data_IF_547689368131
#
_entry.id   IF_547689368131
#
_cell.length_a   1.000
_cell.length_b   1.000
_cell.length_c   1.000
_cell.angle_alpha   90.00
_cell.angle_beta   90.00
_cell.angle_gamma   90.00
#
_symmetry.space_group_name_H-M   'P 1'
#
loop_
_entity.id
_entity.type
_entity.pdbx_description
1 polymer ?
#
# COMPACT_ATOMS: atom_id res chain seq x y z
N UNK A 1 26.72 -10.46 -17.66
CA UNK A 1 25.89 -11.19 -17.12
C UNK A 1 26.42 -11.31 -15.61
N UNK A 2 27.38 -11.35 -15.48
CA UNK A 2 27.70 -11.67 -13.55
C UNK A 2 27.57 -10.41 -13.11
N UNK A 3 27.95 -9.09 -13.19
CA UNK A 3 27.20 -7.79 -12.39
C UNK A 3 25.77 -8.18 -12.02
N UNK A 4 24.43 -8.54 -12.92
CA UNK A 4 22.96 -8.38 -12.35
C UNK A 4 22.90 -9.61 -11.43
N UNK A 5 23.58 -10.38 -11.33
CA UNK A 5 23.31 -11.73 -10.24
C UNK A 5 24.29 -11.44 -8.84
N UNK A 6 25.15 -10.88 -8.88
CA UNK A 6 25.43 -10.33 -7.20
C UNK A 6 24.90 -9.27 -6.85
N UNK A 7 24.05 -8.26 -7.22
CA UNK A 7 23.16 -7.46 -6.72
C UNK A 7 21.58 -7.92 -6.25
N UNK A 8 21.16 -9.49 -6.75
CA UNK A 8 20.22 -10.11 -6.39
C UNK A 8 20.42 -10.93 -5.24
N UNK A 9 21.82 -10.96 -4.74
CA UNK A 9 22.24 -12.06 -3.80
C UNK A 9 22.13 -11.04 -2.67
N UNK A 10 22.71 -9.82 -2.98
CA UNK A 10 23.02 -8.85 -1.94
C UNK A 10 21.92 -8.21 -1.50
N UNK A 11 20.51 -8.30 -2.58
CA UNK A 11 19.15 -7.54 -1.76
C UNK A 11 18.51 -8.92 -0.97
N UNK A 12 18.96 -9.84 -1.50
CA UNK A 12 18.26 -10.82 -1.04
C UNK A 12 19.02 -11.28 0.36
N UNK A 13 20.21 -10.66 1.32
CA UNK A 13 20.44 -10.86 2.35
C UNK A 13 20.34 -9.92 3.23
N UNK A 14 19.22 -9.10 2.87
CA UNK A 14 19.11 -7.70 3.80
C UNK A 14 17.55 -7.23 3.88
N UNK A 15 16.71 -8.09 2.88
CA UNK A 15 15.10 -8.09 3.10
C UNK A 15 14.73 -9.54 4.02
N UNK A 16 13.32 -8.08 4.80
CA UNK A 16 12.70 -9.14 5.23
C UNK A 16 11.79 -10.26 4.51
N UNK A 17 11.14 -11.26 4.69
CA UNK A 17 10.30 -12.04 4.48
C UNK A 17 9.04 -10.97 3.71
N UNK A 18 8.59 -11.44 3.05
CA UNK A 18 7.34 -10.56 2.48
C UNK A 18 5.74 -10.91 3.11
N UNK A 19 5.98 -12.15 3.51
CA UNK A 19 4.79 -12.50 4.52
C UNK A 19 4.85 -11.33 5.88
N UNK A 20 5.87 -11.27 6.07
CA UNK A 20 5.89 -10.75 7.54
C UNK A 20 5.51 -8.88 6.94
N UNK A 21 6.23 -8.76 5.98
CA UNK A 21 5.62 -7.39 5.49
C UNK A 21 4.40 -6.78 5.45
N UNK A 22 3.24 -8.04 4.75
CA UNK A 22 2.41 -7.89 4.52
C UNK A 22 1.43 -7.71 5.95
N UNK A 23 1.76 -8.62 7.00
CA UNK A 23 1.61 -8.83 8.77
C UNK A 23 1.55 -7.81 9.42
N UNK A 24 2.83 -6.57 9.15
CA UNK A 24 3.04 -5.74 9.50
C UNK A 24 2.55 -4.20 9.20
N UNK A 25 2.30 -4.62 7.80
CA UNK A 25 1.57 -3.35 7.10
C UNK A 25 0.23 -3.54 7.63
N UNK A 26 -0.65 -4.57 7.53
CA UNK A 26 -1.84 -4.61 8.10
C UNK A 26 -1.98 -4.77 9.71
N UNK A 27 -1.07 -4.92 10.91
CA UNK A 27 -1.30 -4.81 11.99
C UNK A 27 -0.86 -2.97 11.99
N UNK A 28 0.00 -2.31 11.41
CA UNK A 28 -0.16 -1.05 11.81
C UNK A 28 -1.48 -0.13 11.35
N UNK A 29 -2.05 -0.76 9.97
CA UNK A 29 -3.66 0.18 9.64
C UNK A 29 -4.24 -0.50 10.78
N UNK A 30 -4.18 -1.99 11.27
CA UNK A 30 -5.30 -2.00 12.60
C UNK A 30 -4.76 -0.89 13.94
N UNK A 31 -3.71 -0.45 13.67
CA UNK A 31 -3.35 0.16 15.00
C UNK A 31 -3.46 1.94 14.98
N UNK A 32 -3.91 2.05 13.58
CA UNK A 32 -4.15 3.61 13.19
C UNK A 32 -5.38 3.83 13.56
N UNK A 33 -6.42 2.60 13.27
CA UNK A 33 -7.98 3.23 13.46
C UNK A 33 -8.46 2.48 14.64
N UNK A 34 -7.56 1.79 15.41
CA UNK A 34 -7.66 0.88 16.75
C UNK A 34 -7.92 1.70 17.97
N UNK A 35 -6.75 2.68 17.94
CA UNK A 35 -6.67 3.05 19.00
C UNK A 35 -6.65 5.00 18.64
N UNK A 36 -8.02 5.34 19.39
CA UNK A 36 -8.26 6.74 19.17
C UNK A 36 -7.26 7.57 19.97
N UNK A 37 -6.12 7.96 19.96
CA UNK A 37 -4.89 8.76 20.30
C UNK A 37 -3.90 9.06 19.26
N UNK A 38 -3.81 10.75 19.29
CA UNK A 38 -2.90 11.29 18.61
C UNK A 38 -1.57 10.76 18.04
N UNK A 39 -1.11 9.85 19.43
CA UNK A 39 0.58 9.38 19.41
C UNK A 39 0.76 8.39 18.67
N UNK A 40 -0.62 7.25 17.84
CA UNK A 40 -0.31 6.01 17.46
C UNK A 40 0.03 6.28 16.11
N UNK A 41 -0.74 7.49 15.31
CA UNK A 41 -0.53 8.01 14.04
C UNK A 41 0.88 8.39 13.94
N UNK A 42 1.48 8.90 14.66
CA UNK A 42 3.21 10.17 14.50
C UNK A 42 3.80 9.04 14.75
N UNK A 43 3.95 7.99 15.49
CA UNK A 43 4.44 7.32 16.25
C UNK A 43 4.79 5.96 15.27
N UNK A 44 4.09 5.96 14.14
CA UNK A 44 3.89 5.39 12.55
C UNK A 44 4.57 6.35 11.81
N UNK A 45 4.39 7.51 11.58
CA UNK A 45 5.15 8.00 10.62
C UNK A 45 6.44 8.10 10.75
N UNK A 46 6.84 8.29 12.30
CA UNK A 46 8.48 8.58 12.72
C UNK A 46 8.95 6.82 12.32
N UNK A 47 8.38 6.18 12.89
CA UNK A 47 8.60 4.62 12.35
C UNK A 47 8.97 3.89 11.18
N UNK A 48 8.18 4.74 9.99
CA UNK A 48 8.15 4.50 8.49
C UNK A 48 9.17 5.15 7.90
N UNK A 49 9.24 6.95 8.83
CA UNK A 49 10.56 7.42 7.98
C UNK A 49 11.89 7.27 8.95
N UNK A 50 12.04 6.52 9.85
CA UNK A 50 13.51 5.83 10.16
C UNK A 50 13.58 4.66 9.00
N UNK A 51 12.35 3.46 9.16
CA UNK A 51 12.80 2.79 8.56
C UNK A 51 13.30 2.99 6.51
N UNK A 52 12.43 4.42 6.12
CA UNK A 52 12.76 4.94 4.91
C UNK A 52 14.34 5.43 4.56
N UNK A 53 14.46 5.87 5.84
CA UNK A 53 16.21 6.14 6.02
C UNK A 53 17.20 4.99 6.29
N UNK A 54 16.69 4.06 6.78
CA UNK A 54 17.78 2.84 7.27
C UNK A 54 17.29 1.97 6.40
N UNK A 55 16.72 1.75 5.18
CA UNK A 55 16.22 1.11 4.32
C UNK A 55 17.06 1.36 2.89
N UNK A 56 18.60 0.71 2.06
CA UNK A 56 18.80 1.47 0.94
C UNK A 56 18.37 1.11 -0.25
N UNK A 57 16.59 0.31 -0.33
CA UNK A 57 16.48 -0.07 -1.52
C UNK A 57 15.15 1.06 -1.67
N UNK A 58 14.87 1.93 -0.64
CA UNK A 58 13.81 3.36 -0.34
C UNK A 58 14.79 4.25 -1.13
N UNK A 59 13.88 5.23 -1.78
CA UNK A 59 14.66 6.42 -2.31
C UNK A 59 13.73 7.42 -1.51
N UNK A 60 14.68 7.62 -0.35
CA UNK A 60 14.19 8.73 0.72
C UNK A 60 13.49 9.95 0.42
N UNK A 61 13.58 10.78 -1.01
CA UNK A 61 13.42 11.96 -1.51
C UNK A 61 12.29 11.15 -2.27
N UNK A 62 11.84 10.48 -3.08
CA UNK A 62 11.04 10.07 -3.81
C UNK A 62 9.71 9.89 -2.77
N UNK A 63 9.87 9.01 -1.64
CA UNK A 63 8.87 9.45 -0.75
C UNK A 63 8.50 10.29 0.02
N UNK A 64 9.53 11.11 0.10
CA UNK A 64 9.19 12.73 0.98
C UNK A 64 7.85 12.82 0.18
N UNK A 65 8.84 12.70 -1.45
CA UNK A 65 7.72 13.93 -2.49
C UNK A 65 6.69 13.20 -2.29
N UNK A 66 6.50 11.99 -2.53
CA UNK A 66 5.19 11.15 -2.60
C UNK A 66 3.89 11.58 -1.48
N UNK A 67 4.45 11.28 -0.25
CA UNK A 67 3.96 11.96 0.74
C UNK A 67 3.63 13.00 1.15
N UNK A 68 4.45 14.18 0.89
CA UNK A 68 4.19 15.28 1.05
C UNK A 68 3.24 16.14 -0.10
N UNK A 69 3.12 15.66 -1.54
CA UNK A 69 2.22 15.79 -2.50
C UNK A 69 1.27 15.14 -2.45
N UNK A 70 0.83 14.69 -2.05
CA UNK A 70 -0.58 13.54 -1.25
C UNK A 70 -1.10 14.30 0.24
N UNK A 71 0.05 14.68 0.80
CA UNK A 71 -0.93 14.72 2.35
C UNK A 71 -0.83 16.29 2.59
N UNK A 72 -0.16 17.33 1.94
CA UNK A 72 -0.36 18.86 1.70
C UNK A 72 -1.76 18.97 1.45
N UNK A 73 -2.41 18.86 0.23
CA UNK A 73 -3.51 19.65 -0.02
C UNK A 73 -4.59 18.72 0.56
N UNK A 74 -4.02 17.05 1.24
CA UNK A 74 -5.58 17.35 2.31
C UNK A 74 -5.89 17.78 3.59
N UNK A 75 -4.34 18.12 4.08
CA UNK A 75 -4.15 19.22 5.21
C UNK A 75 -5.45 20.31 5.00
N UNK A 76 -4.98 21.30 3.81
CA UNK A 76 -5.67 22.52 3.50
C UNK A 76 -7.26 22.04 3.39
N UNK A 77 -7.43 20.85 2.51
CA UNK A 77 -8.95 21.01 2.72
C UNK A 77 -9.76 20.25 3.97
N UNK A 78 -8.86 19.18 4.75
CA UNK A 78 -9.49 18.71 6.07
C UNK A 78 -9.54 20.17 7.23
N UNK A 79 -8.86 21.20 7.17
CA UNK A 79 -8.59 21.80 7.60
C UNK A 79 -9.66 23.44 7.41
N UNK A 80 -9.75 23.31 6.13
CA UNK A 80 -11.24 24.22 5.72
C UNK A 80 -12.24 23.72 5.86
N UNK A 81 -12.40 22.39 5.86
CA UNK A 81 -13.83 21.58 6.10
C UNK A 81 -14.13 21.77 7.49
N UNK A 82 -13.33 21.24 8.45
CA UNK A 82 -13.42 21.00 9.90
C UNK A 82 -13.51 22.28 10.74
N UNK A 83 -12.30 22.84 10.01
CA UNK A 83 -11.87 24.59 10.84
C UNK A 83 -13.36 25.21 10.15
N UNK A 84 -13.95 25.13 9.51
CA UNK A 84 -15.13 26.48 8.72
C UNK A 84 -16.84 25.49 8.96
N UNK A 85 -17.27 24.54 9.22
CA UNK A 85 -18.15 23.66 9.29
C UNK A 85 -18.20 22.79 10.49
N UNK A 86 -17.22 22.51 11.70
CA UNK A 86 -17.57 22.19 12.82
C UNK A 86 -18.52 22.53 13.43
N UNK A 87 -19.69 21.97 13.41
CA UNK A 87 -20.79 22.31 14.06
C UNK A 87 -20.97 21.94 16.36
N UNK A 88 -19.89 22.51 16.46
CA UNK A 88 -19.64 22.23 17.62
C UNK A 88 -20.10 24.05 18.62
N UNK A 89 -20.74 23.54 19.51
CA UNK A 89 -21.61 24.89 19.90
C UNK A 89 -20.64 25.39 21.04
N UNK A 90 -19.68 26.68 21.57
CA UNK A 90 -19.29 27.34 22.10
C UNK A 90 -18.45 26.55 22.97
N UNK A 91 -17.12 27.37 22.69
CA UNK A 91 -16.55 28.27 23.37
C UNK A 91 -14.98 28.98 23.27
N UNK A 92 -14.65 28.13 22.01
CA UNK A 92 -13.42 29.75 22.28
C UNK A 92 -13.06 29.57 19.65
N UNK A 93 -13.61 30.97 19.52
CA UNK A 93 -14.03 31.47 18.47
C UNK A 93 -12.46 32.15 18.06
N UNK A 94 -11.86 31.69 17.47
CA UNK A 94 -10.64 32.83 17.29
C UNK A 94 -10.72 33.58 16.17
N UNK A 95 -11.73 33.67 15.19
CA UNK A 95 -12.06 34.50 14.28
C UNK A 95 -13.29 34.10 13.30
N UNK A 96 -14.00 35.56 13.43
CA UNK A 96 -15.29 35.08 12.96
C UNK A 96 -15.16 36.17 11.35
N UNK A 97 -15.61 35.37 10.22
CA UNK A 97 -15.45 36.04 8.92
C UNK A 97 -16.86 35.42 8.24
N UNK A 98 -17.85 35.94 9.00
CA UNK A 98 -19.42 35.57 8.41
C UNK A 98 -20.15 34.29 8.32
N UNK A 99 -20.51 33.77 7.87
CA UNK A 99 -21.15 31.85 8.34
C UNK A 99 -19.81 31.09 8.49
N UNK A 100 -19.05 31.48 8.19
CA UNK A 100 -17.31 30.64 8.82
C UNK A 100 -17.10 31.18 10.32
N UNK A 101 -16.93 30.12 11.23
CA UNK A 101 -16.17 29.90 12.80
C UNK A 101 -15.22 29.35 12.61
N UNK A 102 -14.26 30.13 12.71
CA UNK A 102 -12.57 29.07 13.09
C UNK A 102 -12.78 28.60 14.02
N UNK A 103 -13.25 27.45 14.74
CA UNK A 103 -13.24 26.57 16.10
C UNK A 103 -12.06 26.19 16.18
N UNK A 104 -11.26 26.06 17.47
CA UNK A 104 -9.98 25.67 17.49
C UNK A 104 -10.27 24.26 17.92
N UNK A 105 -11.51 23.35 18.07
CA UNK A 105 -11.99 22.20 18.18
C UNK A 105 -11.97 21.66 17.12
N UNK A 106 -12.59 22.27 15.97
CA UNK A 106 -12.51 22.23 14.66
C UNK A 106 -10.96 21.83 14.12
N UNK A 107 -10.50 22.70 14.40
CA UNK A 107 -8.67 22.17 13.80
C UNK A 107 -8.23 21.28 14.77
N UNK A 108 -8.45 20.88 15.71
CA UNK A 108 -7.74 19.78 16.51
C UNK A 108 -8.27 18.38 16.08
N UNK A 109 -9.75 18.21 16.01
CA UNK A 109 -10.02 17.09 14.91
C UNK A 109 -9.64 17.06 13.34
N UNK A 110 -9.74 18.22 12.76
CA UNK A 110 -8.50 18.03 11.57
C UNK A 110 -7.53 17.57 11.19
N UNK A 111 -6.37 18.29 12.22
CA UNK A 111 -5.08 17.57 12.76
C UNK A 111 -4.93 16.24 12.94
N UNK A 112 -5.89 15.79 13.62
CA UNK A 112 -6.12 14.34 14.69
C UNK A 112 -6.23 13.49 12.95
N UNK A 113 -7.04 14.01 11.89
CA UNK A 113 -7.66 13.49 11.44
C UNK A 113 -6.41 13.17 9.97
N UNK A 114 -6.25 14.19 9.68
CA UNK A 114 -5.21 14.50 8.42
C UNK A 114 -3.57 13.56 9.36
N UNK A 115 -3.31 13.64 10.88
CA UNK A 115 -2.23 12.70 11.24
C UNK A 115 -2.70 10.82 10.85
N UNK A 116 -3.52 10.87 11.18
CA UNK A 116 -3.95 9.50 10.65
C UNK A 116 -4.16 9.14 8.94
N UNK A 117 -4.61 10.03 8.11
CA UNK A 117 -4.26 9.98 6.51
C UNK A 117 -2.54 9.68 6.31
N UNK A 118 -2.08 10.84 7.05
CA UNK A 118 -0.58 11.04 6.46
C UNK A 118 0.23 9.30 6.90
N UNK A 119 -0.18 8.87 8.12
CA UNK A 119 -0.03 7.56 8.61
C UNK A 119 -0.52 6.50 7.28
N UNK A 120 -1.16 6.57 6.91
CA UNK A 120 -1.65 5.76 6.05
C UNK A 120 -0.83 6.06 4.52
N UNK A 121 -0.34 7.26 4.47
CA UNK A 121 0.06 7.47 3.13
C UNK A 121 1.66 7.14 3.10
N UNK A 122 1.97 7.38 4.59
CA UNK A 122 3.30 7.10 4.66
C UNK A 122 3.63 6.19 4.66
N UNK A 123 2.69 4.81 5.38
CA UNK A 123 3.01 3.26 4.97
C UNK A 123 2.35 2.74 3.62
N UNK A 124 1.69 3.29 3.11
CA UNK A 124 1.49 2.62 1.54
C UNK A 124 2.70 2.71 0.36
N UNK A 125 3.21 4.03 0.79
CA UNK A 125 4.33 4.67 0.01
C UNK A 125 5.63 4.11 0.38
N UNK A 126 5.81 3.77 1.77
CA UNK A 126 7.22 3.14 2.10
C UNK A 126 7.05 1.51 1.71
N UNK A 127 5.58 0.94 1.88
CA UNK A 127 5.80 -1.00 1.16
C UNK A 127 5.08 -0.62 -0.57
N UNK A 128 4.67 0.34 -1.36
CA UNK A 128 4.50 0.42 -2.29
C UNK A 128 6.38 0.80 -3.07
N UNK A 129 6.51 1.22 -2.38
CA UNK A 129 8.37 1.65 -2.93
C UNK A 129 9.63 0.02 -2.90
N UNK A 130 8.88 -0.36 -1.70
CA UNK A 130 9.74 -1.43 -1.53
C UNK A 130 9.12 -2.56 -1.77
N UNK A 131 8.61 -2.88 -2.11
CA UNK A 131 7.72 -4.16 -2.61
C UNK A 131 7.97 -4.52 -4.43
N UNK A 132 8.36 -5.38 -4.62
CA UNK A 132 8.88 -5.91 -5.61
C UNK A 132 7.32 -6.71 -5.98
N UNK A 133 5.96 -6.57 -7.09
CA UNK A 133 5.20 -7.41 -7.24
C UNK A 133 5.65 -8.75 -7.75
N UNK A 134 6.64 -9.75 -7.50
CA UNK A 134 7.35 -10.79 -7.33
C UNK A 134 7.24 -11.05 -5.93
N UNK A 135 7.49 -10.33 -5.08
CA UNK A 135 7.70 -10.45 -3.60
C UNK A 135 6.19 -10.85 -3.27
N UNK A 136 5.01 -9.73 -3.41
CA UNK A 136 4.04 -9.89 -3.09
C UNK A 136 2.74 -11.11 -2.90
N UNK A 137 3.74 -11.79 -4.06
CA UNK A 137 3.12 -12.94 -4.51
C UNK A 137 3.70 -13.89 -2.98
N UNK A 138 4.64 -14.31 -2.67
CA UNK A 138 5.38 -15.23 -2.45
C UNK A 138 5.08 -15.03 -0.82
N UNK A 139 4.50 -13.49 -0.66
CA UNK A 139 3.94 -13.29 0.64
C UNK A 139 2.08 -13.31 1.45
N UNK A 140 1.80 -13.23 0.02
CA UNK A 140 0.45 -14.20 -0.34
C UNK A 140 0.08 -15.75 -0.11
N UNK A 141 1.42 -16.51 -1.20
CA UNK A 141 1.10 -17.73 -0.53
C UNK A 141 1.98 -18.25 0.71
N UNK A 142 2.65 -17.47 1.14
CA UNK A 142 3.21 -17.62 2.78
C UNK A 142 2.05 -17.79 3.59
N UNK A 143 0.74 -16.69 3.52
CA UNK A 143 -0.50 -16.51 3.88
C UNK A 143 -1.07 -18.13 4.28
N UNK A 144 -0.69 -18.75 3.59
CA UNK A 144 -1.25 -20.67 3.83
C UNK A 144 -2.87 -20.34 3.11
N UNK A 145 -3.12 -19.77 2.04
CA UNK A 145 -3.86 -19.49 1.07
C UNK A 145 -4.07 -20.94 0.26
N UNK A 146 -4.96 -22.28 -0.03
CA UNK A 146 -5.14 -23.37 -0.58
C UNK A 146 -4.21 -22.58 -1.94
N UNK A 147 -3.44 -23.37 -2.76
CA UNK A 147 -2.19 -24.00 -3.57
C UNK A 147 -3.05 -22.67 -4.72
N UNK A 148 -4.32 -23.73 -5.22
CA UNK A 148 -4.93 -23.20 -6.43
C UNK A 148 -5.35 -21.56 -6.85
N UNK A 149 -5.81 -20.69 -5.00
CA UNK A 149 -6.02 -19.56 -5.15
C UNK A 149 -4.26 -18.85 -5.34
N UNK A 150 -3.48 -18.84 -4.43
CA UNK A 150 -2.34 -18.98 -4.54
C UNK A 150 -2.10 -18.68 -6.19
N UNK A 151 -1.94 -20.13 -6.63
CA UNK A 151 -1.57 -19.78 -8.70
C UNK A 151 -2.65 -18.96 -9.07
N UNK A 152 -3.52 -19.07 -9.14
CA UNK A 152 -4.66 -17.55 -9.86
C UNK A 152 -4.37 -16.21 -9.19
N UNK A 153 -4.19 -15.90 -8.28
CA UNK A 153 -3.57 -14.70 -7.72
C UNK A 153 -2.01 -14.36 -8.33
N UNK A 154 -1.59 -15.15 -8.39
CA UNK A 154 0.18 -15.32 -9.05
C UNK A 154 0.14 -14.93 -10.38
N UNK A 155 -0.74 -15.68 -11.27
CA UNK A 155 -0.85 -15.57 -12.60
C UNK A 155 -1.23 -14.37 -13.28
N UNK A 156 -2.53 -13.71 -12.25
CA UNK A 156 -3.10 -12.98 -12.62
C UNK A 156 -2.40 -11.36 -12.40
N UNK A 157 -1.70 -11.16 -10.92
CA UNK A 157 -0.46 -9.88 -11.26
C UNK A 157 0.65 -10.01 -12.12
N UNK A 158 0.76 -11.42 -12.73
CA UNK A 158 2.20 -11.57 -13.21
C UNK A 158 1.53 -10.70 -14.39
N UNK A 159 0.48 -11.17 -15.03
CA UNK A 159 -0.17 -10.74 -16.15
C UNK A 159 -0.11 -8.93 -16.69
N UNK A 160 0.53 -8.53 -15.38
CA UNK A 160 0.09 -6.88 -15.45
C UNK A 160 1.06 -6.58 -16.17
N UNK A 161 2.69 -7.02 -16.03
CA UNK A 161 3.90 -6.46 -17.07
C UNK A 161 3.32 -6.79 -18.39
N UNK A 162 2.64 -8.07 -18.97
CA UNK A 162 2.59 -8.55 -20.43
C UNK A 162 1.40 -7.51 -20.78
N UNK A 163 0.13 -7.34 -20.09
CA UNK A 163 -0.61 -6.25 -20.88
C UNK A 163 -0.05 -5.00 -20.76
N UNK A 164 0.85 -4.63 -20.13
CA UNK A 164 1.62 -3.17 -19.91
C UNK A 164 2.24 -2.90 -21.53
N UNK A 165 2.93 -4.30 -21.61
CA UNK A 165 4.29 -4.30 -23.10
C UNK A 165 3.19 -4.63 -24.02
N UNK A 166 2.01 -5.32 -24.00
CA UNK A 166 1.01 -5.91 -25.44
C UNK A 166 0.44 -4.55 -25.27
N UNK A 167 -0.17 -3.39 -24.45
CA UNK A 167 -1.37 -1.86 -25.19
C UNK A 167 0.24 -1.49 -25.56
N UNK A 168 1.28 -0.97 -25.25
CA UNK A 168 2.47 -0.70 -25.27
C UNK A 168 2.70 -1.09 -27.19
N UNK A 169 2.53 -2.07 -27.48
CA UNK A 169 3.10 -2.52 -29.50
C UNK A 169 1.21 -2.27 -29.72
N UNK A 170 0.41 -2.51 -29.26
CA UNK A 170 -0.75 -1.97 -29.75
C UNK A 170 -1.06 -0.82 -30.31
N UNK A 171 -0.70 0.03 -28.91
CA UNK A 171 -0.62 2.13 -29.36
C UNK A 171 0.64 2.04 -30.49
N UNK A 172 1.58 1.76 -30.06
CA UNK A 172 3.07 1.27 -31.33
C UNK A 172 2.41 1.52 -32.95
N UNK A 173 1.72 0.53 -33.23
CA UNK A 173 1.19 -0.30 -34.23
C UNK A 173 -0.62 0.64 -34.83
N UNK A 174 -0.53 1.42 -33.86
CA UNK A 174 -2.06 2.39 -34.67
C UNK A 174 -1.13 3.25 -34.76
N UNK A 175 -0.11 3.74 -34.09
CA UNK A 175 0.70 5.17 -34.25
C UNK A 175 0.98 4.83 -35.64
N UNK A 176 1.64 3.76 -36.29
CA UNK A 176 1.76 3.91 -37.41
C UNK A 176 1.17 3.44 -38.75
N UNK A 177 -0.21 3.22 -38.32
CA UNK A 177 -1.03 3.46 -38.91
C UNK A 177 -1.73 4.68 -39.16
N UNK A 178 -1.32 5.75 -38.95
CA UNK A 178 -1.78 7.17 -39.32
C UNK A 178 -2.01 7.89 -37.92
N UNK A 179 -2.58 6.94 -37.14
CA UNK A 179 -3.36 7.28 -35.78
C UNK A 179 -2.85 8.59 -34.84
N UNK A 180 -3.19 9.63 -34.97
CA UNK A 180 -3.17 10.54 -34.01
C UNK A 180 -2.78 10.35 -32.42
N UNK A 181 -1.97 9.48 -31.60
CA UNK A 181 -2.56 8.94 -30.59
C UNK A 181 -2.43 10.25 -29.05
N UNK A 182 -1.32 11.17 -29.37
CA UNK A 182 -1.39 12.39 -28.93
C UNK A 182 -2.51 13.34 -28.17
N UNK A 183 -3.61 12.94 -29.48
CA UNK A 183 -5.19 13.64 -28.90
C UNK A 183 -6.03 13.36 -28.45
N UNK A 184 -5.97 13.59 -27.56
CA UNK A 184 -7.70 12.69 -26.21
C UNK A 184 -8.34 12.33 -27.16
N UNK A 185 -9.26 12.86 -28.51
CA UNK A 185 -10.21 12.60 -28.42
C UNK A 185 -10.17 11.52 -29.51
N UNK A 186 -8.80 11.44 -30.17
CA UNK A 186 -8.63 10.36 -31.09
C UNK A 186 -8.22 8.77 -30.05
N UNK A 187 -7.25 8.58 -29.05
CA UNK A 187 -7.27 7.94 -27.86
C UNK A 187 -8.35 7.35 -27.42
N UNK A 188 -9.30 8.75 -26.92
CA UNK A 188 -11.04 8.19 -26.43
C UNK A 188 -11.70 7.13 -27.69
N UNK A 189 -11.45 7.43 -29.16
CA UNK A 189 -12.19 6.61 -29.82
C UNK A 189 -11.72 5.26 -30.37
N UNK A 190 -10.18 5.44 -29.89
CA UNK A 190 -9.11 3.80 -30.35
C UNK A 190 -9.46 3.23 -28.87
N UNK A 191 -10.12 3.63 -27.59
CA UNK A 191 -10.27 2.96 -26.48
C UNK A 191 -10.69 1.52 -26.64
N UNK A 192 -11.93 0.99 -27.33
CA UNK A 192 -12.80 0.20 -27.12
C UNK A 192 -11.99 -1.57 -28.38
N UNK A 193 -11.64 -0.27 -29.54
CA UNK A 193 -10.10 -1.57 -30.00
C UNK A 193 -8.80 -1.69 -29.60
N UNK A 194 -8.49 -1.42 -28.78
CA UNK A 194 -7.53 -1.70 -28.10
C UNK A 194 -7.93 -2.35 -27.39
N UNK A 195 -8.93 -2.51 -25.94
CA UNK A 195 -9.48 -2.80 -25.32
C UNK A 195 -9.97 -4.60 -26.39
N UNK A 196 -10.20 -4.47 -27.26
CA UNK A 196 -10.57 -5.74 -27.99
C UNK A 196 -9.10 -6.19 -28.16
N UNK A 197 -8.20 -5.93 -28.73
CA UNK A 197 -7.15 -6.43 -29.41
C UNK A 197 -6.42 -7.16 -27.83
N UNK A 198 -6.43 -6.30 -26.85
CA UNK A 198 -5.73 -6.58 -25.96
C UNK A 198 -6.54 -8.08 -24.90
N UNK A 199 -7.76 -8.26 -25.01
CA UNK A 199 -8.83 -8.86 -24.94
C UNK A 199 -8.47 -10.49 -25.59
N UNK A 200 -8.45 -10.46 -26.97
CA UNK A 200 -7.54 -11.41 -28.07
C UNK A 200 -6.53 -12.08 -27.41
N UNK A 201 -5.35 -11.42 -27.00
CA UNK A 201 -3.91 -11.52 -26.76
C UNK A 201 -4.04 -12.17 -25.37
N UNK A 202 -4.77 -11.76 -24.45
CA UNK A 202 -4.79 -12.50 -23.37
C UNK A 202 -5.65 -13.64 -23.15
N UNK A 203 -6.73 -14.23 -24.10
CA UNK A 203 -7.45 -15.76 -24.12
C UNK A 203 -6.15 -16.26 -24.76
N UNK A 204 -5.97 -16.27 -25.89
CA UNK A 204 -4.71 -16.86 -26.72
C UNK A 204 -3.30 -17.47 -25.54
N UNK A 205 -2.93 -16.05 -25.24
CA UNK A 205 -1.89 -16.57 -24.00
C UNK A 205 -2.49 -17.38 -22.95
N UNK A 206 -3.58 -17.20 -22.13
CA UNK A 206 -3.97 -18.06 -21.21
C UNK A 206 -4.32 -19.22 -21.67
N UNK A 207 -4.93 -19.76 -22.97
CA UNK A 207 -4.64 -21.06 -24.00
C UNK A 207 -3.44 -21.68 -23.66
N UNK A 208 -2.75 -20.95 -24.63
CA UNK A 208 -1.31 -21.14 -24.81
C UNK A 208 -0.57 -21.93 -23.09
N UNK A 209 -1.36 -21.09 -22.43
CA UNK A 209 -0.12 -21.60 -20.64
C UNK A 209 -1.48 -22.58 -20.29
N UNK A 210 -2.27 -22.70 -20.54
CA UNK A 210 -3.25 -23.89 -20.37
C UNK A 210 -2.56 -25.38 -20.93
N UNK A 211 -1.93 -25.10 -22.10
CA UNK A 211 -1.69 -26.50 -22.66
C UNK A 211 -0.17 -26.61 -21.86
N UNK A 212 0.53 -25.69 -21.72
CA UNK A 212 1.79 -26.10 -21.54
C UNK A 212 1.47 -26.31 -20.29
N UNK A 213 0.93 -25.95 -19.16
CA UNK A 213 0.92 -26.44 -17.62
C UNK A 213 0.27 -27.62 -17.84
N UNK A 214 -0.82 -28.24 -18.67
CA UNK A 214 -1.11 -29.70 -18.81
C UNK A 214 0.13 -30.31 -19.19
N UNK A 215 0.53 -30.38 -19.99
CA UNK A 215 2.33 -31.20 -20.78
C UNK A 215 2.84 -30.98 -19.69
N UNK A 216 3.02 -30.14 -18.48
CA UNK A 216 3.87 -30.12 -17.47
C UNK A 216 3.17 -31.06 -15.97
N UNK A 217 2.28 -31.88 -16.41
CA UNK A 217 1.61 -32.55 -15.21
C UNK A 217 1.08 -31.78 -13.93
N UNK A 218 0.88 -30.11 -14.22
CA UNK A 218 0.34 -29.09 -13.02
C UNK A 218 -1.28 -29.27 -13.04
N UNK A 219 -1.43 -30.11 -12.13
CA UNK A 219 -2.51 -31.01 -11.48
C UNK A 219 -2.60 -32.32 -11.44
N UNK A 220 -1.90 -33.39 -11.48
CA UNK A 220 -1.67 -34.52 -11.72
C UNK A 220 -0.87 -34.82 -10.07
N UNK A 221 0.29 -33.81 -9.53
CA UNK A 221 0.83 -33.80 -8.14
C UNK A 221 -0.23 -33.22 -7.15
N UNK A 222 -0.45 -34.08 -5.60
CA UNK A 222 -1.05 -33.95 -4.74
C UNK A 222 -0.58 -32.68 -3.86
N UNK A 223 0.99 -32.61 -4.29
CA UNK A 223 1.76 -31.54 -3.18
C UNK A 223 2.39 -30.41 -4.20
N UNK A 224 2.29 -29.54 -4.58
CA UNK A 224 3.19 -28.50 -5.31
C UNK A 224 4.48 -27.91 -4.30
N UNK A 225 5.69 -28.70 -4.52
CA UNK A 225 6.78 -27.99 -3.99
C UNK A 225 7.24 -26.61 -4.53
N UNK A 226 7.01 -25.94 -3.37
CA UNK A 226 7.69 -24.83 -3.44
C UNK A 226 9.61 -24.54 -4.18
N UNK A 227 9.71 -23.77 -4.97
CA UNK A 227 10.62 -23.79 -5.58
C UNK A 227 11.81 -22.35 -5.09
N UNK A 228 11.11 -21.37 -4.94
CA UNK A 228 11.33 -20.26 -3.78
C UNK A 228 11.47 -20.42 -2.64
N UNK A 229 12.54 -20.51 -1.69
CA UNK A 229 12.87 -20.68 -0.44
C UNK A 229 12.97 -19.16 -0.07
N UNK A 230 12.10 -19.02 0.64
CA UNK A 230 12.54 -17.55 1.44
C UNK A 230 13.40 -17.91 2.99
N UNK A 231 14.58 -17.62 3.36
CA UNK A 231 15.13 -18.00 4.71
C UNK A 231 14.79 -17.38 5.60
N UNK A 232 13.70 -18.01 6.05
CA UNK A 232 12.67 -17.78 7.22
C UNK A 232 13.75 -17.73 8.41
N UNK A 233 14.62 -16.56 9.39
CA UNK A 233 15.48 -16.41 10.38
C UNK A 233 14.42 -16.89 11.77
N UNK A 234 14.93 -17.10 12.54
CA UNK A 234 14.53 -17.56 13.53
C UNK A 234 13.55 -16.13 14.35
N UNK A 235 14.16 -15.22 14.36
CA UNK A 235 13.59 -14.06 14.56
C UNK A 235 12.25 -13.67 13.86
N UNK A 236 12.62 -13.89 12.49
CA UNK A 236 10.97 -13.16 11.70
C UNK A 236 10.14 -13.88 11.42
N UNK A 237 10.16 -16.05 12.51
CA UNK A 237 9.08 -15.95 12.42
C UNK A 237 8.31 -15.99 14.47
N UNK A 238 9.33 -15.29 14.80
CA UNK A 238 8.81 -14.68 16.49
C UNK A 238 8.19 -13.60 16.38
N UNK A 239 8.72 -12.69 15.19
CA UNK A 239 8.00 -11.34 14.56
C UNK A 239 6.75 -11.63 13.64
N UNK A 240 6.49 -12.50 13.12
CA UNK A 240 5.38 -13.53 12.07
C UNK A 240 4.34 -13.45 13.58
N UNK A 241 4.41 -14.22 14.35
CA UNK A 241 3.69 -14.54 15.44
C UNK A 241 3.21 -13.41 16.32
N UNK A 242 4.48 -12.70 17.20
CA UNK A 242 4.42 -11.88 17.81
C UNK A 242 3.40 -10.31 17.32
N UNK A 243 4.21 -9.64 16.27
CA UNK A 243 2.95 -8.72 15.67
C UNK A 243 1.67 -8.99 16.02
N UNK A 244 1.13 -9.77 15.03
CA UNK A 244 -0.43 -9.94 15.52
C UNK A 244 -0.97 -9.89 16.94
N UNK A 245 -0.45 -10.84 17.57
CA UNK A 245 -0.90 -10.87 18.67
C UNK A 245 -0.36 -9.47 19.50
N UNK A 246 0.51 -8.85 19.86
CA UNK A 246 0.54 -7.91 20.18
C UNK A 246 -0.26 -6.33 19.52
N UNK A 247 -0.30 -6.58 18.08
CA UNK A 247 -1.25 -5.70 17.89
C UNK A 247 -2.80 -5.70 18.45
N UNK A 248 -3.82 -7.38 18.31
CA UNK A 248 -4.51 -7.64 18.89
C UNK A 248 -5.05 -7.20 20.16
N UNK A 249 -3.69 -7.29 20.98
CA UNK A 249 -3.85 -6.58 22.79
C UNK A 249 -3.67 -5.58 22.70
N UNK A 250 -2.82 -4.64 21.98
CA UNK A 250 -2.90 -3.13 22.08
C UNK A 250 -4.33 -2.39 21.84
N UNK A 251 -4.41 -3.37 20.80
CA UNK A 251 -6.20 -2.78 20.03
C UNK A 251 -7.45 -3.04 21.21
N UNK A 252 -7.06 -4.53 21.78
CA UNK A 252 -8.12 -4.59 22.71
C UNK A 252 -7.79 -3.66 24.04
N UNK A 253 -6.92 -4.02 24.42
CA UNK A 253 -6.82 -2.91 25.74
C UNK A 253 -6.94 -1.27 25.22
N UNK A 254 -6.92 -0.84 24.47
CA UNK A 254 -7.13 0.17 23.85
C UNK A 254 -8.86 0.37 24.01
N UNK A 255 -9.53 -0.46 23.01
CA UNK A 255 -11.04 -0.50 23.35
C UNK A 255 -11.66 -0.56 24.58
N UNK A 256 -10.82 -1.80 25.76
CA UNK A 256 -11.18 -1.52 27.34
C UNK A 256 -10.69 -0.21 27.67
N UNK A 257 -10.02 0.69 27.24
CA UNK A 257 -10.06 2.36 28.13
C UNK A 257 -8.79 2.25 29.36
N UNK A 258 -8.21 0.78 28.87
CA UNK A 258 -6.98 0.43 29.88
C UNK A 258 -5.54 1.73 29.20
N UNK A 259 -5.52 1.92 28.68
CA UNK A 259 -4.20 2.70 28.07
C UNK A 259 -4.43 4.48 28.51
N UNK A 260 -3.61 4.13 29.01
CA UNK A 260 -3.32 6.03 29.46
C UNK A 260 -2.77 6.55 28.37
N UNK A 261 -3.14 6.84 27.01
CA UNK A 261 -2.76 7.57 26.13
C UNK A 261 -3.08 8.93 25.93
N UNK A 262 -2.75 10.02 26.50
CA UNK A 262 -3.31 11.23 26.48
C UNK A 262 -4.40 11.55 25.28
N UNK A 263 -5.45 11.86 25.93
CA UNK A 263 -6.84 11.75 24.58
C UNK A 263 -6.51 13.16 24.07
N UNK A 264 -7.11 13.81 23.01
CA UNK A 264 -6.60 14.93 22.28
C UNK A 264 -7.49 15.80 23.04
N UNK A 265 -7.39 15.96 24.01
CA UNK A 265 -8.49 16.88 25.07
C UNK A 265 -7.28 17.58 26.55
N UNK A 266 -6.26 16.80 26.14
CA UNK A 266 -5.22 16.40 27.45
C UNK A 266 -4.01 17.28 27.20
N UNK A 267 -3.74 17.25 25.51
CA UNK A 267 -2.28 17.93 24.81
C UNK A 267 -3.03 19.05 24.06
N UNK A 268 -4.37 19.41 24.17
CA UNK A 268 -4.85 21.18 23.55
C UNK A 268 -5.01 22.47 24.68
N UNK A 269 -4.67 21.41 25.65
CA UNK A 269 -5.01 22.39 26.86
C UNK A 269 -6.68 22.12 27.08
N UNK A 270 -6.89 21.45 28.15
CA UNK A 270 -7.85 21.40 29.21
C UNK A 270 -8.16 22.23 29.64
N UNK A 271 -9.32 23.51 29.86
CA UNK A 271 -10.30 23.92 30.57
C UNK A 271 -11.53 22.89 30.43
#
# INVERSE_FOLDING_TARGET
MTATVLDREQQARHRLHPATEIIVLACSLLLVFGIPSPVVPTAIIAATFVAAVASPTVRLRAWAIGVGVLCLPTLIVLCLVQGLFYPGAEVSVLWEYGPAQLTVEGLAIAVQIWLRVTALVSLSAFFGLGADSARLFDGLRALRLPSSVAYVCASAIGLIPLIRTRTQQIIEARASRGWDVSNWTVRTRLLPSIVTGLFTSVLIEVEQRHDVLEQRGLGEAAQATSLQDHHDGPGQRLLRRGVPILTCVLVVCSVAGVLPLPTADQLIGGV
#
